data_IF_223832101030
#
_entry.id   IF_223832101030
#
_cell.length_a   1.000
_cell.length_b   1.000
_cell.length_c   1.000
_cell.angle_alpha   90.00
_cell.angle_beta   90.00
_cell.angle_gamma   90.00
#
_symmetry.space_group_name_H-M   'P 1'
#
loop_
_entity.id
_entity.type
_entity.pdbx_description
1 polymer ?
#
# COMPACT_ATOMS: atom_id res chain seq x y z
N UNK A 1 17.41 19.42 4.22
CA UNK A 1 18.17 18.25 3.09
C UNK A 1 17.86 16.80 3.86
N UNK A 2 17.12 16.18 3.07
CA UNK A 2 16.24 15.04 3.47
C UNK A 2 17.97 14.12 2.61
N UNK A 3 18.41 13.28 2.89
CA UNK A 3 20.01 12.83 2.50
C UNK A 3 19.34 12.15 1.35
N UNK A 4 19.45 12.53 0.32
CA UNK A 4 19.89 11.91 -0.20
C UNK A 4 20.44 10.10 -0.57
N UNK A 5 21.91 10.28 0.13
CA UNK A 5 22.33 8.90 -0.21
C UNK A 5 21.39 8.21 0.99
N UNK A 6 21.00 8.13 1.75
CA UNK A 6 19.79 7.13 2.37
C UNK A 6 18.36 7.17 1.16
N UNK A 7 18.08 8.02 0.65
CA UNK A 7 17.35 7.41 -0.50
C UNK A 7 17.80 6.58 -1.49
N UNK A 8 18.82 6.82 -2.22
CA UNK A 8 19.19 5.82 -2.82
C UNK A 8 19.60 4.41 -2.85
N UNK A 9 20.00 4.78 -1.24
CA UNK A 9 20.27 3.31 -0.54
C UNK A 9 19.15 2.38 -0.46
N UNK A 10 18.17 3.10 0.21
CA UNK A 10 16.67 2.71 0.14
C UNK A 10 16.23 1.80 -1.14
N UNK A 11 16.42 3.25 -2.30
CA UNK A 11 15.63 2.96 -3.41
C UNK A 11 16.66 1.65 -4.07
N UNK A 12 17.38 1.74 -3.92
CA UNK A 12 18.64 0.17 -4.63
C UNK A 12 18.27 -1.01 -3.92
N UNK A 13 18.40 -0.91 -1.86
CA UNK A 13 17.81 -2.40 -1.54
C UNK A 13 16.23 -2.55 -2.22
N UNK A 14 15.03 -1.78 -2.17
CA UNK A 14 14.02 -1.92 -2.97
C UNK A 14 13.59 -3.30 -4.10
N UNK A 15 14.65 -2.60 -5.18
CA UNK A 15 14.87 -2.91 -6.48
C UNK A 15 15.64 -4.23 -6.77
N UNK A 16 17.00 -4.81 -5.59
CA UNK A 16 18.02 -5.81 -5.31
C UNK A 16 16.30 -6.51 -5.31
N UNK A 17 15.28 -6.66 -3.80
CA UNK A 17 14.67 -7.52 -3.18
C UNK A 17 13.56 -7.51 -4.09
N UNK A 18 13.29 -6.60 -4.98
CA UNK A 18 11.86 -6.70 -5.90
C UNK A 18 12.05 -7.62 -7.14
N UNK A 19 13.55 -7.53 -7.71
CA UNK A 19 14.35 -8.11 -8.40
C UNK A 19 14.19 -9.68 -8.21
N UNK A 20 14.38 -9.93 -7.15
CA UNK A 20 14.93 -11.18 -6.62
C UNK A 20 13.11 -11.95 -6.37
N UNK A 21 12.48 -11.25 -5.93
CA UNK A 21 11.28 -11.98 -5.52
C UNK A 21 10.61 -11.98 -6.87
N UNK A 22 10.39 -10.91 -8.03
CA UNK A 22 9.88 -11.31 -9.38
C UNK A 22 10.01 -12.74 -9.78
N UNK A 23 11.44 -12.99 -9.45
CA UNK A 23 12.28 -14.64 -10.45
C UNK A 23 10.93 -15.69 -9.93
N UNK A 24 10.99 -15.64 -8.81
CA UNK A 24 9.68 -16.67 -8.11
C UNK A 24 8.35 -16.45 -8.08
N UNK A 25 8.01 -15.31 -8.31
CA UNK A 25 6.91 -14.88 -8.63
C UNK A 25 6.02 -15.20 -10.19
N UNK A 26 7.12 -15.08 -11.29
CA UNK A 26 7.35 -15.43 -12.69
C UNK A 26 6.86 -17.35 -12.61
N UNK A 27 7.55 -17.71 -12.05
CA UNK A 27 7.27 -19.21 -12.25
C UNK A 27 6.32 -19.75 -10.85
N UNK A 28 5.68 -19.10 -10.35
CA UNK A 28 4.47 -19.20 -9.23
C UNK A 28 3.35 -19.45 -10.30
N UNK A 29 2.40 -20.38 -9.81
CA UNK A 29 1.41 -21.25 -11.15
C UNK A 29 0.18 -20.18 -10.61
N UNK A 30 -0.09 -20.26 -11.82
CA UNK A 30 -1.79 -20.09 -11.76
C UNK A 30 -2.50 -19.39 -10.81
N UNK A 31 -2.97 -21.38 -9.72
CA UNK A 31 -3.53 -21.32 -8.59
C UNK A 31 -3.00 -20.48 -7.51
N UNK A 32 -1.76 -19.93 -7.73
CA UNK A 32 -0.95 -19.99 -5.96
C UNK A 32 -1.19 -18.59 -6.17
N UNK A 33 -1.28 -18.03 -7.21
CA UNK A 33 -1.31 -16.36 -7.65
C UNK A 33 -2.56 -16.37 -6.97
N UNK A 34 -3.92 -16.88 -7.66
CA UNK A 34 -5.05 -16.43 -7.39
C UNK A 34 -5.39 -16.41 -5.75
N UNK A 35 -4.74 -17.66 -5.10
CA UNK A 35 -5.23 -18.09 -3.85
C UNK A 35 -4.43 -16.94 -3.30
N UNK A 36 -3.18 -16.10 -3.21
CA UNK A 36 -2.62 -14.88 -2.62
C UNK A 36 -3.22 -14.02 -3.16
N UNK A 37 -3.82 -13.66 -4.06
CA UNK A 37 -4.90 -12.42 -4.56
C UNK A 37 -5.90 -12.73 -3.34
N UNK A 38 -6.74 -13.79 -3.13
CA UNK A 38 -7.76 -14.12 -2.50
C UNK A 38 -7.70 -13.58 -1.38
N UNK A 39 -6.36 -14.13 -0.47
CA UNK A 39 -5.89 -14.22 0.82
C UNK A 39 -5.27 -12.70 1.30
N UNK A 40 -4.80 -11.61 0.12
CA UNK A 40 -4.67 -10.44 0.14
C UNK A 40 -5.77 -9.81 0.25
N UNK A 41 -7.23 -10.00 -0.86
CA UNK A 41 -8.39 -9.45 -0.15
C UNK A 41 -9.07 -9.70 1.13
N UNK A 42 -9.21 -11.01 1.74
CA UNK A 42 -9.36 -11.41 2.90
C UNK A 42 -8.85 -10.70 3.67
N UNK A 43 -7.59 -10.66 4.21
CA UNK A 43 -6.29 -9.61 5.19
C UNK A 43 -6.75 -8.22 5.06
N UNK A 44 -7.04 -7.83 3.73
CA UNK A 44 -7.88 -5.94 3.67
C UNK A 44 -9.02 -5.95 4.32
N UNK A 45 -9.61 -6.80 4.10
CA UNK A 45 -11.40 -6.76 5.04
C UNK A 45 -10.83 -6.96 6.43
N UNK A 46 -10.49 -7.85 7.08
CA UNK A 46 -9.95 -8.47 7.74
C UNK A 46 -9.48 -7.40 9.33
N UNK A 47 -8.47 -6.50 7.97
CA UNK A 47 -7.97 -5.34 8.88
C UNK A 47 -8.73 -3.92 8.80
N UNK A 48 -9.88 -4.14 8.34
CA UNK A 48 -10.40 -2.52 7.86
C UNK A 48 -10.23 -1.37 8.95
N UNK A 49 -10.80 -2.26 10.52
CA UNK A 49 -10.35 -0.94 11.43
C UNK A 49 -8.60 -0.53 11.59
N UNK A 50 -8.07 -1.19 11.58
CA UNK A 50 -6.74 -0.63 11.09
C UNK A 50 -6.13 0.10 10.00
N UNK A 51 -6.94 -0.26 9.04
CA UNK A 51 -6.39 0.62 8.03
C UNK A 51 -7.11 1.83 7.98
N UNK A 52 -8.38 1.90 8.15
CA UNK A 52 -9.22 3.38 8.85
C UNK A 52 -8.44 4.52 9.58
N UNK A 53 -7.91 3.14 10.81
CA UNK A 53 -7.33 4.13 11.80
C UNK A 53 -6.18 4.67 11.78
N UNK A 54 -5.18 4.15 10.62
CA UNK A 54 -3.94 4.64 9.92
C UNK A 54 -4.24 5.60 9.01
N UNK A 55 -5.32 5.56 8.12
CA UNK A 55 -5.59 6.52 7.08
C UNK A 55 -6.15 8.06 8.33
N UNK A 56 -7.14 8.06 8.92
CA UNK A 56 -7.10 8.97 9.46
C UNK A 56 -6.13 10.00 10.06
N UNK A 57 -4.64 9.28 10.16
CA UNK A 57 -3.75 9.39 10.58
C UNK A 57 -2.90 10.33 9.66
N UNK A 58 -3.30 9.84 8.14
CA UNK A 58 -2.50 10.21 6.59
C UNK A 58 -3.51 11.35 6.68
N UNK A 59 -4.96 11.57 6.74
CA UNK A 59 -5.91 12.98 6.58
C UNK A 59 -5.29 13.68 7.58
N UNK A 60 -5.06 13.66 8.91
CA UNK A 60 -4.81 14.66 9.69
C UNK A 60 -3.78 15.54 9.19
N UNK A 61 -2.51 14.60 9.08
CA UNK A 61 -1.23 14.81 8.23
C UNK A 61 -1.25 15.70 6.96
N UNK A 62 -2.48 15.05 6.08
CA UNK A 62 -2.65 15.92 4.95
C UNK A 62 -3.35 17.42 4.82
N UNK A 63 -4.54 17.42 5.80
CA UNK A 63 -5.08 18.91 6.38
C UNK A 63 -3.67 19.63 6.80
N UNK A 64 -2.86 19.55 7.78
CA UNK A 64 -1.78 19.85 8.09
C UNK A 64 -0.85 20.45 7.02
N UNK A 65 -0.61 19.74 6.30
CA UNK A 65 0.80 20.26 5.02
C UNK A 65 -0.24 21.00 3.83
N UNK A 66 -1.87 21.11 4.04
CA UNK A 66 -2.17 21.76 2.87
C UNK A 66 -2.76 21.19 1.68
N UNK A 67 -3.13 19.80 1.71
CA UNK A 67 -3.37 19.07 0.55
C UNK A 67 -5.20 20.45 0.29
N UNK A 68 -4.88 20.15 -1.05
CA UNK A 68 -6.45 20.55 -1.63
C UNK A 68 -7.62 19.54 -1.35
N UNK A 69 -8.83 19.81 -1.26
CA UNK A 69 -9.91 19.15 -1.40
C UNK A 69 -10.05 17.79 -2.23
N UNK A 70 -9.77 17.81 -3.14
CA UNK A 70 -9.37 16.85 -4.74
C UNK A 70 -8.50 15.70 -3.79
N UNK A 71 -7.08 16.52 -3.15
CA UNK A 71 -6.44 15.56 -2.67
C UNK A 71 -6.86 14.67 -1.67
N UNK A 72 -7.65 15.49 -0.09
CA UNK A 72 -7.83 14.95 0.32
C UNK A 72 -9.23 13.75 0.19
N UNK A 73 -10.01 14.02 -0.32
CA UNK A 73 -11.15 12.85 -1.14
C UNK A 73 -10.23 11.91 -1.93
N UNK A 74 -9.37 11.91 -2.62
CA UNK A 74 -8.13 10.99 -3.17
C UNK A 74 -7.52 9.81 -1.88
N UNK A 75 -7.24 10.93 -1.01
CA UNK A 75 -6.34 9.85 -0.04
C UNK A 75 -7.30 9.11 0.95
N UNK A 76 -8.35 10.35 1.25
CA UNK A 76 -9.50 9.16 2.09
C UNK A 76 -9.84 7.92 1.62
N UNK A 77 -9.82 7.23 2.89
CA UNK A 77 -10.60 5.73 2.57
C UNK A 77 -11.84 5.33 3.57
N UNK A 78 -12.94 4.38 3.19
CA UNK A 78 -13.47 4.33 3.85
C UNK A 78 -13.85 2.78 3.73
N UNK A 79 -15.01 2.32 5.03
CA UNK A 79 -15.47 0.68 4.43
C UNK A 79 -15.92 0.05 3.05
N UNK A 80 -16.26 1.26 2.04
CA UNK A 80 -16.84 0.58 0.97
C UNK A 80 -15.92 0.80 -0.05
N UNK A 81 -15.29 2.14 0.34
CA UNK A 81 -13.37 2.04 -0.62
C UNK A 81 -12.91 0.53 -0.91
N UNK A 82 -12.71 0.06 0.53
CA UNK A 82 -11.97 -1.30 1.20
C UNK A 82 -12.39 -2.38 0.78
N UNK A 83 -13.92 -2.42 0.72
CA UNK A 83 -14.86 -3.55 -0.01
C UNK A 83 -14.73 -3.60 -1.47
N UNK A 84 -14.62 -2.55 -2.25
CA UNK A 84 -14.06 -2.22 -3.43
C UNK A 84 -13.49 -2.80 -4.11
N UNK A 85 -12.18 -2.82 -3.47
CA UNK A 85 -10.85 -3.26 -3.67
C UNK A 85 -10.24 -4.57 -3.17
N UNK A 86 -10.92 -4.85 -2.03
CA UNK A 86 -11.03 -6.33 -1.73
C UNK A 86 -11.88 -7.21 -2.09
#
# INVERSE_FOLDING_TARGET
>A
MTDMATAQTLIDGLGKAARKAAVELAQAPAPAKRAALMGAADAVIARTDDILAANEQDLQFGRDKGLSDAMMDRLRLDPQRLQAIA
#
